data_IF_323733087249
#
_entry.id   IF_323733087249
#
_cell.length_a   1.000
_cell.length_b   1.000
_cell.length_c   1.000
_cell.angle_alpha   90.00
_cell.angle_beta   90.00
_cell.angle_gamma   90.00
#
_symmetry.space_group_name_H-M   'P 1'
#
loop_
_entity.id
_entity.type
_entity.pdbx_description
1 polymer ?
#
# COMPACT_ATOMS: atom_id res chain seq x y z
N UNK A 1 -18.14 -3.86 3.07
CA UNK A 1 -17.80 -2.73 2.25
C UNK A 1 -17.95 -1.23 3.40
N UNK A 2 -16.90 -0.88 4.37
CA UNK A 2 -16.45 -0.73 5.65
C UNK A 2 -16.62 0.86 5.31
N UNK A 3 -16.28 1.46 4.45
CA UNK A 3 -15.97 2.83 4.41
C UNK A 3 -17.22 3.48 3.29
N UNK A 4 -17.72 2.85 2.67
CA UNK A 4 -18.63 2.94 2.06
C UNK A 4 -20.39 2.66 3.13
N UNK A 5 -20.21 1.85 3.52
CA UNK A 5 -21.38 2.08 4.43
C UNK A 5 -21.27 3.03 5.64
N UNK A 6 -20.30 3.38 5.91
CA UNK A 6 -19.69 4.17 7.08
C UNK A 6 -20.05 6.17 6.16
N UNK A 7 -19.58 6.14 5.25
CA UNK A 7 -19.37 7.22 4.35
C UNK A 7 -20.01 7.60 3.50
N UNK A 8 -20.74 6.64 2.70
CA UNK A 8 -21.19 6.48 1.34
C UNK A 8 -20.60 5.84 0.45
N UNK A 9 -20.93 5.85 -1.15
CA UNK A 9 -19.87 5.37 -2.24
C UNK A 9 -19.07 6.32 -2.20
N UNK A 10 -17.43 5.41 -2.63
CA UNK A 10 -16.45 6.35 -2.78
C UNK A 10 -16.45 6.28 -4.36
N UNK A 11 -16.10 7.69 -4.26
CA UNK A 11 -16.16 7.86 -6.04
C UNK A 11 -14.77 7.93 -6.70
N UNK A 12 -13.63 8.40 -5.98
CA UNK A 12 -11.93 8.64 -6.53
C UNK A 12 -11.50 8.45 -5.04
N UNK A 13 -10.15 7.38 -5.36
CA UNK A 13 -8.68 7.97 -4.15
C UNK A 13 -7.82 8.81 -4.58
N UNK A 14 -6.96 9.21 -4.35
CA UNK A 14 -6.05 9.82 -4.45
C UNK A 14 -4.57 8.99 -3.51
N UNK A 15 -3.75 8.91 -4.22
CA UNK A 15 -2.39 8.08 -3.80
C UNK A 15 -1.28 8.90 -3.99
N UNK A 16 -0.12 8.35 -3.35
CA UNK A 16 1.12 9.10 -3.65
C UNK A 16 1.55 7.70 -4.54
N UNK A 17 2.51 8.11 -6.07
CA UNK A 17 2.64 7.55 -6.85
C UNK A 17 4.31 6.62 -6.60
N UNK A 18 4.88 6.92 -5.47
CA UNK A 18 6.46 6.40 -5.35
C UNK A 18 6.98 5.85 -4.48
N UNK A 19 5.28 5.34 -3.56
CA UNK A 19 5.68 3.94 -3.05
C UNK A 19 4.46 3.32 -3.04
N UNK A 20 3.48 2.77 -4.02
CA UNK A 20 2.81 1.49 -4.93
C UNK A 20 3.63 1.45 -6.39
N UNK A 21 3.66 0.08 -6.37
CA UNK A 21 4.60 -0.86 -7.35
C UNK A 21 3.74 -0.53 -8.36
N UNK A 22 2.49 -0.35 -8.37
CA UNK A 22 1.24 -0.29 -9.51
C UNK A 22 0.37 0.73 -9.69
N UNK A 23 0.36 1.44 -10.50
CA UNK A 23 -0.48 2.55 -10.76
C UNK A 23 -1.47 2.26 -11.47
N UNK A 24 -2.57 1.58 -10.84
CA UNK A 24 -3.43 1.50 -12.16
C UNK A 24 -4.54 2.35 -11.70
N UNK A 25 -5.49 2.80 -13.10
CA UNK A 25 -6.30 3.85 -12.91
C UNK A 25 -7.74 3.68 -12.33
N UNK A 26 -7.86 2.28 -12.31
CA UNK A 26 -9.43 2.10 -11.43
C UNK A 26 -9.22 0.37 -10.53
N UNK A 27 -10.13 0.56 -9.58
CA UNK A 27 -9.94 -0.61 -8.64
C UNK A 27 -11.59 -0.91 -8.45
N UNK A 28 -11.55 -2.33 -8.88
CA UNK A 28 -13.13 -2.40 -8.32
C UNK A 28 -13.13 -3.03 -6.74
N UNK A 29 -14.06 -2.61 -6.49
CA UNK A 29 -14.52 -2.74 -4.71
C UNK A 29 -15.96 -3.27 -4.55
N UNK A 30 -16.35 -4.58 -4.60
CA UNK A 30 -17.29 -5.04 -4.26
C UNK A 30 -18.25 -5.22 -5.82
N UNK A 31 -19.57 -4.57 -6.03
CA UNK A 31 -19.77 -3.92 -7.15
C UNK A 31 -19.32 -2.69 -7.56
N UNK A 32 -18.77 -2.08 -7.16
CA UNK A 32 -18.38 -0.94 -7.42
C UNK A 32 -16.66 -0.81 -7.90
N UNK A 33 -16.49 0.75 -9.10
CA UNK A 33 -15.56 0.46 -9.47
C UNK A 33 -14.70 2.15 -9.39
N UNK A 34 -14.00 2.43 -8.40
CA UNK A 34 -12.98 3.23 -7.82
C UNK A 34 -12.28 4.39 -8.52
N UNK A 35 -12.10 5.02 -9.39
CA UNK A 35 -11.12 5.52 -9.70
C UNK A 35 -9.83 6.01 -8.90
N UNK A 36 -8.45 5.61 -9.41
CA UNK A 36 -7.11 6.05 -8.80
C UNK A 36 -6.65 7.00 -9.36
N UNK A 37 -6.19 8.42 -8.66
CA UNK A 37 -4.95 9.68 -9.20
C UNK A 37 -4.25 9.23 -8.35
N UNK A 38 -3.04 8.98 -8.73
CA UNK A 38 -1.87 9.41 -8.92
C UNK A 38 -1.10 11.04 -8.69
N UNK A 39 -0.28 11.10 -7.18
CA UNK A 39 0.21 12.64 -7.23
C UNK A 39 2.16 12.47 -6.71
N UNK A 40 2.57 12.85 -6.62
CA UNK A 40 3.55 12.82 -5.63
C UNK A 40 3.90 13.60 -4.87
N UNK A 41 3.41 14.83 -4.63
CA UNK A 41 2.93 15.64 -3.54
C UNK A 41 2.40 15.40 -2.48
N UNK A 42 1.59 14.27 -2.75
CA UNK A 42 0.99 13.60 -1.38
C UNK A 42 1.56 12.95 -0.42
N UNK A 43 1.65 12.93 0.58
CA UNK A 43 2.07 12.12 2.02
C UNK A 43 2.17 10.52 1.35
N UNK A 44 3.62 10.12 1.23
CA UNK A 44 3.21 8.66 1.05
C UNK A 44 2.70 7.56 2.22
N UNK A 45 2.50 8.41 3.46
CA UNK A 45 1.73 7.71 4.63
C UNK A 45 0.31 8.17 4.34
N UNK A 46 -0.31 9.05 3.28
CA UNK A 46 -1.55 9.45 3.53
C UNK A 46 -2.38 9.24 1.70
N UNK A 47 -3.83 8.91 2.39
CA UNK A 47 -4.39 8.45 0.64
C UNK A 47 -5.74 9.09 1.15
N UNK A 48 -6.27 9.66 0.13
CA UNK A 48 -7.40 11.02 0.49
C UNK A 48 -8.40 10.15 -0.49
N UNK A 49 -9.43 9.29 -0.27
CA UNK A 49 -10.93 9.25 -0.64
C UNK A 49 -12.14 10.19 -0.49
N UNK A 50 -12.67 10.69 -1.76
CA UNK A 50 -13.74 11.11 -2.26
C UNK A 50 -15.08 10.30 -1.97
N UNK A 51 -16.23 10.69 -1.53
CA UNK A 51 -17.21 10.35 -1.54
C UNK A 51 -18.17 10.63 -2.70
N UNK A 52 -18.91 10.14 -3.51
CA UNK A 52 -20.09 10.96 -4.47
C UNK A 52 -20.51 11.85 -4.18
N UNK A 53 -20.53 12.07 -2.83
CA UNK A 53 -20.89 13.95 -2.04
C UNK A 53 -20.44 14.88 -2.29
N UNK A 54 -19.46 14.37 -2.27
CA UNK A 54 -17.76 15.43 -2.15
C UNK A 54 -17.10 15.55 -0.99
N UNK A 55 -17.32 14.88 -0.07
CA UNK A 55 -17.02 14.44 1.50
C UNK A 55 -15.31 13.96 1.07
N UNK A 56 -14.25 14.69 2.13
CA UNK A 56 -13.42 13.80 1.99
C UNK A 56 -13.19 13.38 3.08
N UNK A 57 -11.77 11.91 3.01
CA UNK A 57 -11.45 11.07 3.70
C UNK A 57 -10.25 11.06 3.94
N UNK A 58 -9.48 11.01 4.93
CA UNK A 58 -7.98 10.79 4.70
C UNK A 58 -8.15 9.80 5.45
N UNK A 59 -7.31 9.10 5.04
CA UNK A 59 -6.49 7.67 5.16
C UNK A 59 -5.12 7.43 5.66
N UNK A 60 -4.96 6.61 6.61
CA UNK A 60 -3.29 6.43 6.75
C UNK A 60 -3.03 5.09 5.96
N UNK A 61 -1.97 4.79 5.27
CA UNK A 61 -0.86 4.22 4.61
C UNK A 61 -0.72 3.57 5.21
N UNK A 62 -0.04 2.21 5.83
CA UNK A 62 0.31 1.31 6.95
C UNK A 62 1.50 0.70 5.61
N UNK A 63 2.62 1.02 5.62
CA UNK A 63 3.31 -0.16 4.72
C UNK A 63 3.59 -1.43 5.18
N UNK A 64 4.00 -2.71 4.19
CA UNK A 64 3.71 -3.83 4.67
C UNK A 64 4.53 -4.68 5.56
N UNK A 65 5.92 -3.93 5.49
CA UNK A 65 6.84 -3.92 6.68
C UNK A 65 6.93 -3.36 7.93
N UNK A 66 5.73 -2.98 8.25
CA UNK A 66 5.30 -2.44 9.25
C UNK A 66 4.91 -3.56 10.59
N UNK A 67 5.28 -4.15 11.62
CA UNK A 67 4.85 -5.22 12.27
C UNK A 67 3.62 -5.18 12.40
N UNK A 68 2.89 -5.77 12.91
CA UNK A 68 1.20 -6.01 13.06
C UNK A 68 1.05 -5.07 14.11
N UNK A 69 1.36 -5.25 15.41
CA UNK A 69 1.00 -4.79 16.50
C UNK A 69 1.45 -3.54 16.73
N UNK A 70 2.05 -2.66 15.53
CA UNK A 70 2.59 -1.17 15.03
C UNK A 70 1.51 -0.56 14.59
N UNK A 71 0.83 -1.61 13.42
CA UNK A 71 0.13 -1.48 12.21
C UNK A 71 -1.40 -1.04 13.26
N UNK A 72 -1.74 -2.21 14.20
CA UNK A 72 -2.73 -2.33 14.84
C UNK A 72 -2.89 -0.74 15.92
N UNK A 73 -1.73 -0.32 16.38
CA UNK A 73 -1.52 1.29 17.18
C UNK A 73 -1.87 1.80 15.74
N UNK A 74 -1.27 2.23 15.42
CA UNK A 74 -1.12 3.74 13.88
C UNK A 74 -2.71 3.85 13.44
N UNK A 75 -2.77 2.62 12.99
CA UNK A 75 -4.93 2.65 12.39
C UNK A 75 -5.50 2.68 13.25
N UNK A 76 -5.58 2.34 15.19
CA UNK A 76 -6.46 2.93 15.78
C UNK A 76 -6.06 4.22 16.15
N UNK A 77 -4.86 4.92 16.34
CA UNK A 77 -4.72 5.94 16.35
C UNK A 77 -5.51 7.29 15.37
N UNK A 78 -5.20 6.34 13.85
CA UNK A 78 -6.20 7.02 13.02
C UNK A 78 -6.97 6.90 13.03
N UNK A 79 -7.81 5.80 13.75
CA UNK A 79 -9.56 5.85 13.47
C UNK A 79 -10.00 7.07 14.39
N UNK A 80 -9.49 7.19 15.68
CA UNK A 80 -9.83 8.08 16.67
C UNK A 80 -10.53 9.38 16.41
N UNK A 81 -11.64 9.60 16.28
CA UNK A 81 -12.54 11.02 15.66
C UNK A 81 -11.26 11.86 16.04
N UNK A 82 -11.16 11.93 17.58
CA UNK A 82 -10.42 13.25 18.37
C UNK A 82 -8.74 13.17 17.65
N UNK A 83 -8.24 11.99 17.03
CA UNK A 83 -6.87 12.53 16.45
C UNK A 83 -6.94 13.38 15.27
N UNK A 84 -5.84 14.88 15.79
CA UNK A 84 -5.41 15.38 14.73
C UNK A 84 -4.06 15.34 13.99
N UNK A 85 -4.07 14.42 14.35
CA UNK A 85 -2.22 13.85 13.81
C UNK A 85 -1.96 13.58 12.39
N UNK A 86 -1.26 14.50 11.92
CA UNK A 86 -0.94 13.60 10.22
C UNK A 86 -0.83 12.51 10.00
N UNK A 87 -0.86 11.67 9.19
CA UNK A 87 -0.61 10.43 8.98
C UNK A 87 0.33 9.86 9.04
N UNK A 88 1.66 10.61 8.60
CA UNK A 88 3.13 10.33 8.97
C UNK A 88 3.69 10.33 10.28
N UNK A 89 3.08 11.12 11.09
CA UNK A 89 3.60 11.69 12.73
C UNK A 89 3.17 10.59 13.40
N UNK A 90 1.92 9.53 13.23
CA UNK A 90 0.40 8.28 13.39
C UNK A 90 2.17 7.23 13.46
N UNK A 91 2.30 7.19 12.25
CA UNK A 91 3.79 6.38 11.66
C UNK A 91 4.59 6.34 12.50
N UNK A 92 5.61 7.58 12.72
CA UNK A 92 6.61 7.57 13.42
C UNK A 92 6.24 7.51 14.78
N UNK A 93 5.32 8.06 15.30
CA UNK A 93 5.20 7.94 17.20
C UNK A 93 4.89 6.46 17.25
N UNK A 94 5.04 5.16 16.22
CA UNK A 94 5.07 3.84 16.60
C UNK A 94 5.96 3.50 16.13
N UNK A 95 7.16 3.00 16.97
CA UNK A 95 8.26 3.07 16.48
C UNK A 95 8.19 0.98 16.05
N UNK A 96 8.68 1.10 14.79
CA UNK A 96 8.84 -0.95 14.32
C UNK A 96 10.16 -1.33 15.45
N UNK A 97 10.18 -2.47 15.84
CA UNK A 97 10.76 -3.51 16.41
C UNK A 97 11.29 -3.90 14.76
N UNK A 98 12.50 -3.03 14.88
CA UNK A 98 13.43 -3.47 14.01
C UNK A 98 13.84 -5.17 14.13
N UNK A 99 13.34 -5.43 12.74
CA UNK A 99 14.09 -7.54 12.96
C UNK A 99 15.90 -7.07 12.74
N UNK A 100 15.94 -7.76 13.48
CA UNK A 100 17.61 -7.64 13.24
C UNK A 100 17.53 -8.75 12.16
N UNK A 101 18.67 -8.36 11.03
CA UNK A 101 18.82 -9.20 10.11
C UNK A 101 19.76 -9.88 10.70
N UNK A 102 19.29 -10.82 10.52
CA UNK A 102 19.63 -12.42 11.04
C UNK A 102 20.56 -13.30 10.01
N UNK A 103 21.43 -12.86 9.23
CA UNK A 103 22.10 -13.57 8.57
C UNK A 103 22.06 -14.94 8.47
N UNK A 104 21.30 -15.67 7.46
CA UNK A 104 21.13 -17.22 7.28
C UNK A 104 21.30 -17.20 6.02
N UNK A 105 21.60 -17.81 4.82
CA UNK A 105 21.49 -17.42 3.53
C UNK A 105 20.30 -18.80 3.06
N UNK A 106 20.03 -18.67 1.42
CA UNK A 106 19.58 -19.67 0.79
C UNK A 106 19.42 -19.46 -0.46
N UNK A 107 20.92 -19.84 -1.66
CA UNK A 107 20.26 -19.98 -2.79
C UNK A 107 18.84 -20.61 -3.09
N UNK A 108 18.04 -19.74 -4.52
CA UNK A 108 17.56 -19.94 -5.20
C UNK A 108 17.43 -19.23 -6.30
N UNK A 109 18.36 -18.88 -7.11
CA UNK A 109 18.40 -18.51 -8.46
C UNK A 109 17.77 -19.70 -9.65
N UNK A 110 16.66 -20.12 -9.18
CA UNK A 110 16.20 -21.02 -10.42
C UNK A 110 16.47 -20.26 -11.80
N UNK A 111 17.10 -20.51 -12.70
CA UNK A 111 17.31 -20.10 -14.23
C UNK A 111 16.60 -21.08 -14.65
N UNK A 112 15.30 -20.80 -15.20
CA UNK A 112 14.74 -21.21 -15.82
C UNK A 112 15.14 -21.50 -18.08
N UNK A 113 15.55 -22.92 -18.38
CA UNK A 113 15.79 -22.43 -19.39
C UNK A 113 14.87 -22.13 -20.54
N UNK A 114 15.50 -21.50 -21.72
CA UNK A 114 15.11 -21.96 -22.90
C UNK A 114 15.99 -22.47 -23.78
N UNK A 115 15.09 -23.42 -24.60
CA UNK A 115 16.00 -24.65 -25.55
C UNK A 115 16.76 -23.42 -26.72
N UNK A 116 17.62 -24.09 -27.30
CA UNK A 116 18.31 -23.98 -28.84
C UNK A 116 19.48 -24.76 -29.22
N UNK A 117 18.77 -25.77 -29.48
CA UNK A 117 19.57 -26.75 -30.70
C UNK A 117 20.67 -26.77 -30.82
N UNK A 118 20.95 -28.06 -31.15
CA UNK A 118 21.88 -28.61 -31.72
C UNK A 118 23.27 -28.06 -32.09
N UNK A 119 24.03 -29.17 -31.54
CA UNK A 119 25.10 -30.20 -32.33
C UNK A 119 25.83 -29.87 -33.35
N UNK A 120 27.05 -29.71 -33.68
CA UNK A 120 27.98 -30.23 -34.75
C UNK A 120 29.53 -30.50 -33.70
N UNK A 121 29.89 -31.56 -34.53
CA UNK A 121 31.02 -32.21 -33.65
C UNK A 121 32.30 -32.09 -34.52
N UNK A 122 33.05 -32.04 -33.63
CA UNK A 122 34.99 -32.68 -34.20
C UNK A 122 35.52 -32.11 -35.19
N UNK A 123 36.55 -31.64 -35.10
CA UNK A 123 38.23 -32.57 -34.84
C UNK A 123 39.03 -31.06 -34.94
#
# INVERSE_FOLDING_TARGET
MALSERYGRIRNVIANSGVWDDQFRRIAVGSDVVRVGWFTSLDTAMLIATTERGDQIDLLVVPPETTKAVADRAMRTAADPANLKRARDILLATPTPVPASTGAGRHLNAVRDDEGNVLEKAS
#
